data_IF_623498478708
#
_entry.id   IF_623498478708
#
_cell.length_a   1.000
_cell.length_b   1.000
_cell.length_c   1.000
_cell.angle_alpha   90.00
_cell.angle_beta   90.00
_cell.angle_gamma   90.00
#
_symmetry.space_group_name_H-M   'P 1'
#
loop_
_entity.id
_entity.type
_entity.pdbx_description
1 polymer ?
#
# COMPACT_ATOMS: atom_id res chain seq x y z
N UNK A 1 -1.49 -9.79 10.57
CA UNK A 1 -1.31 -9.33 8.99
C UNK A 1 -1.13 -10.49 8.40
N UNK A 2 -2.44 -11.42 8.55
CA UNK A 2 -1.93 -12.85 8.36
C UNK A 2 -3.49 -13.09 7.09
N UNK A 3 -3.19 -12.15 6.49
CA UNK A 3 -4.82 -11.87 5.01
C UNK A 3 -4.62 -12.61 4.15
N UNK A 4 -3.43 -13.58 4.06
CA UNK A 4 -3.50 -14.33 2.48
C UNK A 4 -3.33 -16.11 2.83
N UNK A 5 -3.40 -16.48 4.12
CA UNK A 5 -3.49 -17.77 3.88
C UNK A 5 -4.94 -18.56 4.06
N UNK A 6 -5.80 -17.56 4.57
CA UNK A 6 -6.81 -17.89 4.64
C UNK A 6 -7.97 -18.03 3.59
N UNK A 7 -7.78 -17.16 2.85
CA UNK A 7 -9.01 -16.64 1.79
C UNK A 7 -8.27 -16.73 0.42
N UNK A 8 -7.95 -17.87 0.33
CA UNK A 8 -7.10 -17.90 -1.59
C UNK A 8 -5.66 -17.54 -1.79
N UNK A 9 -5.34 -17.52 -2.74
CA UNK A 9 -3.90 -17.01 -3.13
C UNK A 9 -3.70 -15.76 -2.82
N UNK A 10 -2.00 -15.39 -2.61
CA UNK A 10 -1.71 -14.06 -2.72
C UNK A 10 -2.07 -12.73 -3.52
N UNK A 11 -2.69 -13.34 -4.81
CA UNK A 11 -3.23 -12.33 -6.15
C UNK A 11 -4.80 -12.08 -5.85
N UNK A 12 -5.51 -12.93 -5.49
CA UNK A 12 -6.54 -12.41 -4.48
C UNK A 12 -6.71 -11.93 -2.97
N UNK A 13 -6.09 -12.32 -2.45
CA UNK A 13 -6.08 -10.99 -0.99
C UNK A 13 -5.48 -9.88 -1.54
N UNK A 14 -4.15 -9.59 -2.55
CA UNK A 14 -3.82 -8.41 -2.77
C UNK A 14 -5.16 -7.18 -4.01
N UNK A 15 -5.63 -8.40 -4.66
CA UNK A 15 -7.19 -7.73 -5.29
C UNK A 15 -8.01 -7.52 -4.62
N UNK A 16 -8.36 -7.97 -3.24
CA UNK A 16 -9.47 -7.86 -2.15
C UNK A 16 -9.03 -6.30 -1.77
N UNK A 17 -7.76 -6.02 -1.14
CA UNK A 17 -7.20 -4.96 -0.61
C UNK A 17 -7.02 -3.43 -1.23
N UNK A 18 -7.27 -3.78 -2.78
CA UNK A 18 -7.16 -2.87 -3.68
C UNK A 18 -8.26 -2.54 -4.68
N UNK A 19 -9.61 -3.56 -4.47
CA UNK A 19 -10.64 -2.98 -5.25
C UNK A 19 -11.69 -2.06 -4.67
N UNK A 20 -11.62 -1.74 -3.78
CA UNK A 20 -12.25 -0.33 -3.13
C UNK A 20 -13.39 -0.78 -2.61
N UNK A 21 -13.69 -2.26 -3.12
CA UNK A 21 -15.40 -2.82 -2.33
C UNK A 21 -14.91 -3.64 -1.03
N UNK A 22 -13.71 -3.57 -0.49
CA UNK A 22 -13.34 -4.53 0.66
C UNK A 22 -12.26 -3.64 1.64
N UNK A 23 -13.17 -2.51 2.06
CA UNK A 23 -12.83 -1.69 2.94
C UNK A 23 -11.81 -2.28 3.97
N UNK A 24 -10.92 -1.87 4.27
CA UNK A 24 -10.30 -2.37 5.60
C UNK A 24 -10.27 -1.32 6.66
N UNK A 25 -9.96 -1.72 8.36
CA UNK A 25 -9.80 -0.85 9.51
C UNK A 25 -9.09 0.54 9.27
N UNK A 26 -8.13 0.40 8.45
CA UNK A 26 -7.62 1.72 8.35
C UNK A 26 -8.48 2.78 7.42
N UNK A 27 -9.14 2.25 6.04
CA UNK A 27 -9.82 2.62 5.12
C UNK A 27 -10.82 3.29 6.12
N UNK A 28 -11.93 2.50 6.79
CA UNK A 28 -12.70 3.19 7.77
C UNK A 28 -12.33 4.60 8.19
N UNK A 29 -11.10 3.98 9.27
CA UNK A 29 -10.97 5.39 9.81
C UNK A 29 -10.75 6.43 9.03
N UNK A 30 -9.91 6.66 7.82
CA UNK A 30 -10.07 7.86 6.82
C UNK A 30 -11.17 8.43 6.31
N UNK A 31 -11.96 7.52 6.63
CA UNK A 31 -13.42 8.03 6.17
C UNK A 31 -13.76 8.52 6.75
N UNK A 32 -14.30 8.23 8.42
CA UNK A 32 -14.54 8.44 9.52
C UNK A 32 -13.86 9.95 9.63
N UNK A 33 -12.79 10.33 9.14
CA UNK A 33 -11.70 11.02 9.57
C UNK A 33 -12.37 12.43 8.57
N UNK A 34 -12.38 12.09 7.49
CA UNK A 34 -13.06 12.99 6.59
C UNK A 34 -14.13 13.59 6.93
N UNK A 35 -15.08 12.48 6.93
CA UNK A 35 -16.80 12.88 7.16
C UNK A 35 -16.30 13.97 8.50
N UNK A 36 -16.08 13.64 9.77
CA UNK A 36 -15.90 14.96 10.73
C UNK A 36 -14.95 16.22 10.32
N UNK A 37 -14.16 16.43 9.50
CA UNK A 37 -13.33 17.49 9.01
C UNK A 37 -14.29 18.47 8.09
N UNK A 38 -15.52 18.18 7.07
CA UNK A 38 -15.98 18.50 6.43
C UNK A 38 -17.08 19.28 7.41
N UNK A 39 -17.98 19.04 8.41
CA UNK A 39 -18.62 19.68 9.37
C UNK A 39 -18.02 20.97 9.90
N UNK A 40 -19.11 22.47 9.60
CA UNK A 40 -18.47 23.85 9.63
C UNK A 40 -18.92 24.34 10.74
N UNK A 41 -18.88 23.05 11.82
CA UNK A 41 -19.10 23.29 13.39
C UNK A 41 -17.55 23.35 14.38
N UNK A 42 -17.05 24.50 14.06
CA UNK A 42 -16.10 24.71 15.21
C UNK A 42 -16.32 25.00 16.50
N UNK A 43 -16.00 23.75 17.56
CA UNK A 43 -15.77 23.90 18.62
C UNK A 43 -16.05 25.41 19.26
N UNK A 44 -17.01 25.89 19.93
CA UNK A 44 -16.67 27.04 20.88
C UNK A 44 -15.03 26.69 21.53
N UNK A 45 -14.29 27.53 21.59
CA UNK A 45 -13.12 27.18 22.31
C UNK A 45 -12.57 27.70 23.60
N UNK A 46 -14.29 27.23 24.74
CA UNK A 46 -14.57 27.81 25.82
C UNK A 46 -13.87 26.13 26.66
N UNK A 47 -13.03 25.47 27.23
CA UNK A 47 -12.53 25.09 28.42
C UNK A 47 -11.57 24.30 28.32
N UNK A 48 -10.50 24.74 29.41
CA UNK A 48 -9.25 24.64 29.89
C UNK A 48 -9.42 23.47 30.34
N UNK A 49 -9.61 22.39 29.68
CA UNK A 49 -9.56 20.65 30.02
C UNK A 49 -7.93 20.91 30.12
N UNK A 50 -7.41 20.60 31.35
CA UNK A 50 -5.92 20.16 31.50
C UNK A 50 -5.37 18.84 30.48
N UNK A 51 -4.98 19.10 29.73
CA UNK A 51 -4.17 18.15 28.63
C UNK A 51 -2.95 17.66 29.87
N UNK A 52 -3.06 16.82 30.27
CA UNK A 52 -2.19 15.84 30.96
C UNK A 52 -1.14 15.62 29.78
N UNK A 53 -0.33 16.05 29.25
CA UNK A 53 0.61 15.78 28.16
C UNK A 53 1.66 14.99 28.76
N UNK A 54 1.62 13.59 29.00
CA UNK A 54 2.53 12.71 29.30
C UNK A 54 3.37 12.69 28.24
N UNK A 55 4.50 13.48 28.03
CA UNK A 55 5.56 13.58 27.04
C UNK A 55 6.21 12.12 27.15
N UNK A 56 5.75 10.78 26.84
CA UNK A 56 6.88 9.66 26.76
C UNK A 56 8.16 9.84 25.95
N UNK A 57 8.98 10.13 26.91
CA UNK A 57 10.51 10.33 26.54
C UNK A 57 10.98 9.05 25.26
N UNK A 58 10.82 10.07 23.91
CA UNK A 58 11.09 9.22 22.95
C UNK A 58 12.72 8.34 23.42
N UNK A 59 12.73 7.53 23.98
CA UNK A 59 14.57 7.05 24.26
C UNK A 59 15.12 6.70 23.41
N UNK A 60 15.84 7.39 23.00
CA UNK A 60 16.94 7.34 21.81
C UNK A 60 17.64 5.92 21.31
N UNK A 61 16.92 4.57 20.36
CA UNK A 61 17.46 3.58 20.89
C UNK A 61 18.27 3.57 19.55
N UNK A 62 20.07 3.53 20.04
CA UNK A 62 21.22 3.76 19.11
C UNK A 62 21.04 2.13 19.08
N UNK A 63 20.32 1.95 17.55
CA UNK A 63 20.76 0.62 16.94
C UNK A 63 22.02 0.73 16.21
N UNK A 64 23.09 -0.44 16.30
CA UNK A 64 24.00 -0.79 15.74
C UNK A 64 23.82 -1.43 14.70
N UNK A 65 24.66 -1.81 14.00
CA UNK A 65 24.39 -2.75 12.47
C UNK A 65 25.06 -4.05 13.23
N UNK A 66 24.84 -5.17 12.72
CA UNK A 66 25.89 -6.23 12.90
C UNK A 66 26.85 -6.05 12.26
N UNK A 67 27.86 -6.26 13.01
CA UNK A 67 29.54 -6.13 12.33
C UNK A 67 29.57 -6.87 10.65
N UNK A 68 28.89 -7.71 10.66
CA UNK A 68 29.16 -8.50 9.35
C UNK A 68 28.06 -9.32 8.16
N UNK A 69 27.07 -8.04 8.45
CA UNK A 69 25.65 -7.93 7.11
C UNK A 69 26.25 -7.67 5.83
N UNK A 70 26.75 -8.24 5.40
CA UNK A 70 26.95 -8.54 3.90
C UNK A 70 25.74 -8.73 3.05
N UNK A 71 25.18 -7.87 2.85
CA UNK A 71 23.74 -7.60 1.77
C UNK A 71 24.34 -8.16 0.26
N UNK A 72 24.20 -9.30 -0.48
CA UNK A 72 24.46 -9.64 -1.71
C UNK A 72 24.09 -8.38 -2.43
N UNK A 73 25.01 -7.82 -3.17
CA UNK A 73 23.98 -7.29 -4.26
C UNK A 73 23.43 -7.95 -5.24
N UNK A 74 21.84 -7.75 -4.24
CA UNK A 74 21.10 -8.18 -5.64
C UNK A 74 21.03 -7.83 -7.21
N UNK A 75 21.37 -8.84 -8.05
CA UNK A 75 21.42 -8.56 -9.32
C UNK A 75 19.86 -8.59 -10.06
N UNK A 76 19.71 -7.02 -9.73
CA UNK A 76 18.71 -6.29 -10.41
C UNK A 76 18.41 -6.74 -12.11
N UNK A 77 17.31 -8.04 -12.12
CA UNK A 77 17.67 -8.61 -13.74
C UNK A 77 16.70 -7.65 -14.56
N UNK A 78 17.19 -6.26 -15.16
CA UNK A 78 16.41 -5.48 -15.80
C UNK A 78 16.42 -5.58 -17.03
N UNK A 79 15.72 -6.69 -16.82
CA UNK A 79 15.02 -7.04 -18.72
C UNK A 79 14.31 -6.62 -19.18
N UNK A 80 13.81 -5.94 -20.07
CA UNK A 80 12.70 -5.25 -21.23
C UNK A 80 12.41 -5.95 -21.62
N UNK A 81 11.13 -6.81 -21.83
CA UNK A 81 10.29 -7.62 -23.00
C UNK A 81 10.15 -7.06 -24.02
N UNK A 82 10.74 -6.89 -24.98
CA UNK A 82 10.48 -6.53 -26.18
C UNK A 82 9.47 -7.61 -26.69
N UNK A 83 8.52 -6.88 -27.26
CA UNK A 83 7.22 -7.24 -27.50
C UNK A 83 7.35 -6.98 -29.35
N UNK A 84 7.77 -8.10 -29.97
CA UNK A 84 7.60 -7.56 -31.74
C UNK A 84 5.85 -8.06 -31.83
N UNK A 85 5.18 -6.98 -32.35
CA UNK A 85 3.99 -7.32 -33.08
C UNK A 85 4.15 -6.75 -34.38
N UNK A 86 4.02 -8.04 -35.30
CA UNK A 86 3.74 -7.82 -36.90
C UNK A 86 2.88 -7.68 -36.90
N UNK A 87 1.81 -7.21 -37.97
CA UNK A 87 0.48 -7.80 -38.42
C UNK A 87 0.70 -8.97 -38.82
N UNK A 88 -0.79 -9.68 -38.95
CA UNK A 88 -1.03 -10.89 -39.72
C UNK A 88 -0.82 -10.50 -40.93
N UNK A 89 -0.12 -11.65 -41.63
CA UNK A 89 0.33 -11.68 -42.91
C UNK A 89 -1.39 -11.74 -44.09
N UNK A 90 -0.91 -10.91 -45.37
CA UNK A 90 -2.24 -11.16 -46.82
C UNK A 90 -2.78 -12.55 -46.42
N UNK A 91 -4.59 -12.52 -46.37
CA UNK A 91 -4.94 -13.99 -46.24
C UNK A 91 -4.17 -14.69 -47.92
N UNK A 92 -4.33 -15.91 -47.92
CA UNK A 92 -3.56 -16.88 -48.85
C UNK A 92 -3.84 -16.39 -50.23
N UNK A 93 -3.61 -16.16 -51.39
CA UNK A 93 -4.45 -15.99 -52.83
C UNK A 93 -4.70 -17.93 -53.24
N UNK A 94 -6.15 -17.85 -53.40
CA UNK A 94 -6.33 -18.91 -54.33
C UNK A 94 -6.04 -19.15 -55.68
N UNK A 95 -5.05 -20.29 -55.91
CA UNK A 95 -4.94 -20.45 -57.42
C UNK A 95 -5.93 -21.00 -57.93
N UNK A 96 -6.22 -20.37 -59.01
CA UNK A 96 -7.36 -20.29 -59.64
C UNK A 96 -6.42 -21.22 -61.05
#
# INVERSE_FOLDING_TARGET
VTYSIEEGSVSEGLGKTFDGDHPCPLCHAVEKASQENDSPEAPPLNESSKLKVEICQATRVQLFSPHDTRLPAGQLDLHGTTRHYSPDGPPPEAII
#
